data_IF_120408640126
#
_entry.id   IF_120408640126
#
_cell.length_a   1.000
_cell.length_b   1.000
_cell.length_c   1.000
_cell.angle_alpha   90.00
_cell.angle_beta   90.00
_cell.angle_gamma   90.00
#
_symmetry.space_group_name_H-M   'P 1'
#
loop_
_entity.id
_entity.type
_entity.pdbx_description
1 polymer ?
#
# COMPACT_ATOMS: atom_id res chain seq x y z
N UNK A 1 28.08 -32.16 -25.32
CA UNK A 1 29.64 -31.74 -25.57
C UNK A 1 28.63 -30.17 -24.89
N UNK A 2 29.69 -29.67 -23.67
CA UNK A 2 30.68 -29.76 -22.76
C UNK A 2 29.79 -29.61 -21.83
N UNK A 3 30.09 -30.47 -20.43
CA UNK A 3 31.58 -30.58 -19.28
C UNK A 3 31.73 -29.18 -19.07
N UNK A 4 31.96 -28.57 -17.63
CA UNK A 4 31.97 -29.47 -16.48
C UNK A 4 32.36 -27.89 -15.14
N UNK A 5 31.55 -28.50 -13.92
CA UNK A 5 32.65 -29.05 -12.95
C UNK A 5 31.07 -28.30 -11.57
N UNK A 6 30.90 -29.40 -10.67
CA UNK A 6 31.06 -29.86 -9.40
C UNK A 6 31.31 -28.66 -8.50
N UNK A 7 31.22 -28.37 -7.24
CA UNK A 7 31.49 -28.67 -6.00
C UNK A 7 30.65 -29.07 -4.74
N UNK A 8 30.64 -30.21 -4.23
CA UNK A 8 30.37 -30.75 -3.23
C UNK A 8 30.68 -29.99 -1.65
N UNK A 9 29.41 -29.94 -1.04
CA UNK A 9 29.83 -30.44 0.80
C UNK A 9 29.06 -30.81 1.70
N UNK A 10 28.86 -32.13 2.05
CA UNK A 10 28.37 -32.62 3.20
C UNK A 10 29.07 -32.51 4.59
N UNK A 11 28.07 -32.24 4.97
CA UNK A 11 28.46 -32.56 6.73
C UNK A 11 27.22 -33.27 7.22
N UNK A 12 27.30 -34.59 7.27
CA UNK A 12 26.57 -35.44 8.82
C UNK A 12 27.51 -35.34 9.54
N UNK A 13 26.99 -35.84 10.70
CA UNK A 13 27.34 -35.64 12.69
C UNK A 13 26.43 -36.71 12.75
N UNK A 14 27.22 -38.16 13.41
CA UNK A 14 26.04 -38.94 13.89
C UNK A 14 26.01 -39.21 15.51
N UNK A 15 25.38 -39.16 16.10
CA UNK A 15 25.25 -40.10 17.53
C UNK A 15 26.14 -41.16 17.64
N UNK A 16 26.68 -41.31 19.18
CA UNK A 16 27.48 -41.90 19.85
C UNK A 16 27.07 -41.41 21.10
N UNK A 17 26.80 -42.93 22.14
CA UNK A 17 26.87 -43.05 23.31
C UNK A 17 27.71 -43.68 23.39
N UNK A 18 28.60 -43.19 25.20
CA UNK A 18 28.87 -44.78 25.57
C UNK A 18 29.44 -44.48 27.29
N UNK A 19 29.48 -44.97 28.28
CA UNK A 19 29.06 -44.86 29.79
C UNK A 19 30.12 -44.79 30.86
N UNK A 20 29.54 -45.44 31.46
CA UNK A 20 30.34 -45.72 32.69
C UNK A 20 31.62 -44.34 33.45
N UNK A 21 31.44 -44.00 34.76
CA UNK A 21 30.85 -44.99 36.40
C UNK A 21 31.88 -44.36 37.27
N UNK A 22 31.33 -44.67 38.48
CA UNK A 22 31.97 -44.23 40.18
C UNK A 22 31.95 -42.50 40.67
N UNK A 23 30.76 -42.80 41.51
CA UNK A 23 30.64 -43.30 42.92
C UNK A 23 31.52 -42.37 43.61
N UNK A 24 30.99 -41.61 44.61
CA UNK A 24 31.25 -41.26 46.14
C UNK A 24 29.79 -41.15 46.87
N UNK A 25 29.54 -41.62 47.66
CA UNK A 25 28.41 -41.01 48.44
C UNK A 25 27.88 -40.77 49.88
N UNK A 26 27.48 -39.66 50.02
CA UNK A 26 27.00 -39.58 51.47
C UNK A 26 25.61 -39.57 52.09
N UNK A 27 24.97 -40.25 52.66
CA UNK A 27 23.60 -40.40 53.20
C UNK A 27 23.30 -39.92 54.34
N UNK A 28 22.36 -38.91 54.97
CA UNK A 28 21.57 -38.64 56.03
C UNK A 28 20.40 -37.73 55.83
N UNK A 29 19.51 -37.48 55.83
CA UNK A 29 18.64 -38.64 56.47
C UNK A 29 17.14 -38.06 56.78
N UNK A 30 16.09 -39.36 56.63
CA UNK A 30 14.46 -39.41 56.65
C UNK A 30 13.85 -38.85 57.47
N UNK A 31 12.36 -38.47 57.57
CA UNK A 31 11.34 -38.93 57.79
C UNK A 31 11.30 -38.45 59.10
N UNK A 32 9.79 -37.44 59.03
CA UNK A 32 8.48 -37.78 59.74
C UNK A 32 7.52 -37.52 58.74
N UNK A 33 6.13 -38.26 59.58
CA UNK A 33 5.41 -39.00 59.07
C UNK A 33 4.17 -38.47 59.02
N UNK A 34 3.30 -38.36 57.88
CA UNK A 34 1.77 -38.49 57.79
C UNK A 34 0.72 -37.37 58.05
N UNK A 35 0.14 -36.92 57.32
CA UNK A 35 -1.36 -37.20 56.75
C UNK A 35 -2.65 -36.38 57.58
N UNK A 36 -3.51 -36.29 56.99
CA UNK A 36 -5.32 -35.82 57.29
C UNK A 36 -5.64 -34.22 57.38
N UNK A 37 -5.71 -33.24 55.64
CA UNK A 37 -7.53 -33.83 55.56
C UNK A 37 -7.93 -32.27 55.48
N UNK A 38 -8.66 -32.16 54.70
CA UNK A 38 -9.86 -31.22 54.67
C UNK A 38 -10.17 -29.86 54.72
N UNK A 39 -10.51 -29.44 53.13
CA UNK A 39 -11.16 -28.67 52.72
C UNK A 39 -10.80 -26.93 53.35
N UNK A 40 -10.44 -26.13 52.87
CA UNK A 40 -10.85 -24.59 52.54
C UNK A 40 -10.76 -24.28 51.24
N UNK A 41 -12.24 -24.12 50.51
CA UNK A 41 -12.54 -23.34 49.59
C UNK A 41 -12.38 -21.53 50.14
N UNK A 42 -10.97 -21.36 49.19
CA UNK A 42 -10.98 -19.76 49.33
C UNK A 42 -11.34 -19.22 47.85
N UNK A 43 -12.48 -19.01 48.18
CA UNK A 43 -13.37 -18.18 47.01
C UNK A 43 -12.96 -16.79 47.56
N UNK A 44 -12.00 -15.96 46.96
CA UNK A 44 -11.53 -14.56 46.91
C UNK A 44 -11.78 -13.90 45.91
N UNK A 45 -12.60 -13.69 45.35
CA UNK A 45 -13.09 -12.44 45.37
C UNK A 45 -12.56 -11.37 44.24
N UNK A 46 -13.39 -10.78 43.23
CA UNK A 46 -12.97 -8.94 42.56
C UNK A 46 -12.46 -9.29 41.44
N UNK A 47 -12.63 -9.55 39.97
CA UNK A 47 -12.33 -8.68 38.72
C UNK A 47 -11.92 -7.46 39.10
N UNK A 48 -10.85 -6.97 39.70
CA UNK A 48 -10.62 -5.85 40.13
C UNK A 48 -10.42 -5.11 38.35
N UNK A 49 -11.30 -4.46 38.12
CA UNK A 49 -11.46 -3.38 37.05
C UNK A 49 -10.91 -2.58 37.16
N UNK A 50 -9.52 -2.06 37.16
CA UNK A 50 -8.36 -0.96 37.16
C UNK A 50 -9.30 0.12 36.41
N UNK A 51 -10.40 0.92 37.23
CA UNK A 51 -11.19 2.27 36.33
C UNK A 51 -10.06 3.00 35.72
N UNK A 52 -10.39 3.17 34.47
CA UNK A 52 -9.41 3.80 33.69
C UNK A 52 -9.42 5.46 33.59
N UNK A 53 -8.68 6.19 33.41
CA UNK A 53 -8.30 7.69 33.23
C UNK A 53 -9.41 7.98 32.52
N UNK A 54 -10.30 9.49 33.50
CA UNK A 54 -11.37 9.92 32.80
C UNK A 54 -10.86 10.86 31.89
N UNK A 55 -9.65 10.94 31.82
CA UNK A 55 -9.25 11.87 30.80
C UNK A 55 -8.78 11.68 29.56
N UNK A 56 -8.61 12.71 28.72
CA UNK A 56 -8.65 12.35 26.94
C UNK A 56 -7.17 12.26 26.70
N UNK A 57 -6.60 11.53 26.43
CA UNK A 57 -5.00 11.62 25.92
C UNK A 57 -5.21 11.41 24.58
N UNK A 58 -4.42 12.64 23.63
CA UNK A 58 -4.07 12.86 22.30
C UNK A 58 -2.78 12.04 22.01
N UNK A 59 -3.36 10.90 21.16
CA UNK A 59 -2.67 10.34 20.77
C UNK A 59 -1.28 10.44 19.99
N UNK A 60 -2.04 11.43 18.76
CA UNK A 60 -1.05 12.18 17.76
C UNK A 60 0.06 13.27 18.33
N UNK A 61 -0.79 14.16 19.03
CA UNK A 61 -0.35 15.38 19.85
C UNK A 61 -0.82 16.77 18.89
N UNK A 62 -1.51 16.30 18.05
CA UNK A 62 -2.49 16.81 16.67
C UNK A 62 -3.59 17.58 17.36
N UNK A 63 -4.36 16.91 18.47
CA UNK A 63 -5.83 17.08 18.76
C UNK A 63 -6.90 16.16 17.81
N UNK A 64 -6.20 15.39 16.71
CA UNK A 64 -6.74 14.84 15.59
C UNK A 64 -7.30 13.37 15.97
N UNK A 65 -6.50 12.69 17.30
CA UNK A 65 -7.55 11.30 17.62
C UNK A 65 -7.04 11.64 19.16
N UNK A 66 -8.17 11.27 20.25
CA UNK A 66 -8.29 11.57 21.47
C UNK A 66 -8.57 10.49 21.89
N UNK A 67 -8.06 9.57 22.70
CA UNK A 67 -8.34 8.45 23.30
C UNK A 67 -8.56 8.79 24.89
N UNK A 68 -9.67 8.09 25.09
CA UNK A 68 -9.84 8.26 26.87
C UNK A 68 -10.66 6.28 27.28
N UNK A 69 -9.62 5.89 28.02
CA UNK A 69 -9.49 4.89 28.85
C UNK A 69 -10.67 4.60 29.85
N UNK A 70 -11.47 3.93 29.21
CA UNK A 70 -12.94 3.29 30.51
C UNK A 70 -12.05 2.38 31.42
N UNK A 71 -12.02 0.94 30.62
CA UNK A 71 -11.40 -0.03 31.82
C UNK A 71 -10.03 -0.48 31.16
N UNK A 72 -9.38 -0.14 31.52
CA UNK A 72 -7.61 -0.52 31.28
C UNK A 72 -7.58 -2.21 30.62
N UNK A 73 -6.73 -2.49 29.89
CA UNK A 73 -6.55 -4.04 29.48
C UNK A 73 -5.42 -4.14 29.81
N UNK A 74 -5.19 -6.00 29.79
CA UNK A 74 -3.73 -6.56 30.43
C UNK A 74 -3.20 -5.55 30.19
N UNK A 75 -2.39 -5.61 30.65
CA UNK A 75 -0.77 -4.81 30.84
C UNK A 75 0.35 -5.75 29.44
N UNK A 76 0.95 -5.03 28.97
CA UNK A 76 1.76 -5.58 27.44
C UNK A 76 1.12 -6.78 26.46
N UNK A 77 -0.12 -6.76 26.40
CA UNK A 77 -1.08 -7.36 25.09
C UNK A 77 -1.11 -6.57 24.28
N UNK A 78 -0.68 -5.31 23.51
CA UNK A 78 -0.50 -4.87 22.75
C UNK A 78 -0.42 -5.72 21.33
N UNK A 79 -1.92 -5.18 20.16
CA UNK A 79 -1.57 -6.39 19.06
C UNK A 79 -0.53 -5.37 18.59
N UNK A 80 0.30 -6.15 17.14
CA UNK A 80 1.61 -6.25 16.69
C UNK A 80 0.82 -5.91 15.25
N UNK A 81 1.42 -5.59 14.78
CA UNK A 81 1.33 -5.05 13.03
C UNK A 81 0.59 -6.89 12.13
N UNK A 82 -0.41 -6.87 11.31
CA UNK A 82 -0.90 -8.16 11.12
C UNK A 82 -1.84 -9.25 11.86
N UNK A 83 -1.93 -8.60 13.13
CA UNK A 83 -2.79 -9.79 13.83
C UNK A 83 -4.04 -9.52 13.97
N UNK A 84 -4.91 -10.27 14.27
CA UNK A 84 -6.19 -10.26 14.05
C UNK A 84 -6.74 -9.55 15.47
N UNK A 85 -7.15 -8.47 15.82
CA UNK A 85 -8.04 -8.09 16.84
C UNK A 85 -9.46 -8.42 16.44
N UNK A 86 -10.31 -9.04 17.50
CA UNK A 86 -11.56 -9.26 18.06
C UNK A 86 -12.26 -8.06 18.67
N UNK A 87 -12.95 -7.04 18.14
CA UNK A 87 -13.81 -5.87 18.71
C UNK A 87 -14.81 -6.05 19.09
N UNK A 88 -15.41 -5.21 19.51
CA UNK A 88 -16.81 -4.33 19.53
C UNK A 88 -16.62 -3.59 19.33
N UNK A 89 -17.49 -2.55 18.62
CA UNK A 89 -17.11 -1.08 18.66
C UNK A 89 -18.87 -0.96 18.14
N UNK A 90 -19.04 0.82 18.46
CA UNK A 90 -20.35 1.48 18.39
C UNK A 90 -19.38 2.68 17.83
N UNK A 91 -20.28 3.23 16.44
CA UNK A 91 -19.88 4.82 15.84
C UNK A 91 -20.39 5.37 15.79
N UNK A 92 -20.69 6.79 16.64
CA UNK A 92 -21.61 7.69 16.65
C UNK A 92 -21.15 9.00 16.35
N UNK A 93 -22.03 10.12 16.00
CA UNK A 93 -21.59 11.40 15.95
C UNK A 93 -22.12 12.38 16.80
N UNK A 94 -21.46 13.40 16.88
CA UNK A 94 -21.12 14.07 18.24
C UNK A 94 -22.66 14.71 18.53
N UNK A 95 -23.49 14.44 17.76
CA UNK A 95 -25.11 14.85 18.10
C UNK A 95 -25.78 13.93 18.86
N UNK A 96 -24.99 12.34 19.41
CA UNK A 96 -25.50 11.19 19.81
C UNK A 96 -25.80 10.43 18.65
N UNK A 97 -26.06 10.23 17.27
CA UNK A 97 -26.57 9.52 16.26
C UNK A 97 -25.93 8.13 16.08
N UNK A 98 -26.59 6.82 15.91
CA UNK A 98 -25.24 5.87 16.28
C UNK A 98 -25.87 6.06 14.51
N UNK A 99 -24.19 5.53 13.72
CA UNK A 99 -24.38 5.27 12.74
C UNK A 99 -23.78 4.07 12.44
N UNK A 100 -22.91 3.16 13.03
CA UNK A 100 -23.00 1.52 13.10
C UNK A 100 -22.36 0.85 14.33
N UNK A 101 -22.60 -0.34 14.68
CA UNK A 101 -22.84 -0.78 15.93
C UNK A 101 -22.45 -2.63 15.39
N UNK A 102 -21.23 -2.69 15.65
CA UNK A 102 -20.67 -4.57 15.71
C UNK A 102 -20.07 -5.01 16.70
N UNK A 103 -20.27 -6.29 17.09
CA UNK A 103 -20.18 -6.98 18.02
C UNK A 103 -19.18 -8.36 17.53
N UNK A 104 -17.99 -8.77 18.01
CA UNK A 104 -16.90 -9.80 17.54
C UNK A 104 -16.54 -9.33 16.23
N UNK A 105 -16.49 -8.30 15.78
CA UNK A 105 -16.33 -7.93 14.51
C UNK A 105 -14.18 -7.94 14.33
N UNK A 106 -14.06 -8.74 13.52
CA UNK A 106 -12.25 -9.02 13.33
C UNK A 106 -12.16 -8.33 12.14
N UNK A 107 -11.20 -7.46 12.92
CA UNK A 107 -10.28 -6.29 12.07
C UNK A 107 -8.64 -7.10 11.77
N UNK A 108 -7.74 -6.67 11.22
CA UNK A 108 -6.38 -6.73 11.19
C UNK A 108 -5.82 -5.41 11.24
N UNK A 109 -4.80 -5.36 11.82
CA UNK A 109 -4.27 -4.26 12.38
C UNK A 109 -3.09 -3.61 11.45
N UNK A 110 -3.33 -2.64 10.87
CA UNK A 110 -2.88 -1.99 9.74
C UNK A 110 -2.94 -2.27 8.47
N UNK A 111 -4.30 -3.04 8.29
CA UNK A 111 -5.28 -2.92 7.28
C UNK A 111 -6.12 -1.88 6.57
N UNK A 112 -6.13 -0.94 7.64
CA UNK A 112 -7.46 0.13 7.60
C UNK A 112 -8.56 -0.59 7.06
N UNK A 113 -9.29 -1.28 7.28
CA UNK A 113 -10.45 -2.37 7.03
C UNK A 113 -11.76 -1.37 7.20
N UNK A 114 -11.71 -0.31 8.67
CA UNK A 114 -12.61 0.54 9.26
C UNK A 114 -12.43 1.66 8.70
N UNK A 115 -11.40 2.83 9.45
CA UNK A 115 -10.86 4.15 9.39
C UNK A 115 -9.54 4.16 10.14
N UNK A 116 -8.80 5.05 9.21
CA UNK A 116 -7.17 5.06 10.02
C UNK A 116 -7.13 5.65 11.46
N UNK A 117 -8.37 5.91 11.81
CA UNK A 117 -7.83 6.60 13.52
C UNK A 117 -8.22 5.31 14.40
N UNK A 118 -8.89 4.29 13.93
CA UNK A 118 -9.52 2.94 14.92
C UNK A 118 -7.98 2.27 14.57
N UNK A 119 -7.43 1.93 13.03
CA UNK A 119 -6.46 1.18 13.25
C UNK A 119 -5.33 1.56 13.75
N UNK A 120 -5.22 2.92 13.92
CA UNK A 120 -4.17 4.13 14.80
C UNK A 120 -4.20 3.33 16.10
N UNK A 121 -5.32 3.75 17.02
CA UNK A 121 -5.68 3.25 18.17
C UNK A 121 -5.77 2.04 18.90
N UNK A 122 -5.95 1.49 18.01
CA UNK A 122 -5.62 -0.29 17.94
C UNK A 122 -4.79 -1.19 18.66
N UNK A 123 -3.42 -0.20 17.80
CA UNK A 123 -2.15 -0.76 18.22
C UNK A 123 -1.35 -0.06 19.59
N UNK A 124 -2.56 0.83 20.20
CA UNK A 124 -1.76 1.13 21.70
C UNK A 124 -2.82 0.80 22.46
N UNK A 125 -3.91 -0.37 22.12
CA UNK A 125 -4.84 -0.90 23.14
C UNK A 125 -4.37 -1.92 23.53
N UNK A 126 -4.65 -2.37 24.79
CA UNK A 126 -4.18 -3.93 25.56
C UNK A 126 -5.61 -4.69 25.20
N UNK A 127 -5.11 -5.91 25.29
CA UNK A 127 -6.42 -6.75 25.37
C UNK A 127 -7.09 -6.87 26.74
N UNK A 128 -8.46 -6.69 26.37
CA UNK A 128 -9.44 -6.29 27.39
C UNK A 128 -9.79 -4.76 27.50
N UNK A 129 -9.09 -3.76 27.27
CA UNK A 129 -9.33 -2.14 27.07
C UNK A 129 -10.46 -1.58 26.37
N UNK A 130 -11.19 -1.25 27.16
CA UNK A 130 -12.61 -0.63 26.88
C UNK A 130 -12.20 0.88 26.93
N UNK A 131 -12.41 1.53 25.17
CA UNK A 131 -11.65 2.82 25.53
C UNK A 131 -13.18 3.66 24.32
N UNK A 132 -13.09 5.07 24.44
CA UNK A 132 -13.29 6.39 23.51
C UNK A 132 -12.93 6.52 22.62
N UNK A 133 -12.74 6.65 20.93
CA UNK A 133 -12.01 7.39 20.30
C UNK A 133 -12.98 8.65 20.18
N UNK A 134 -12.70 10.03 19.90
CA UNK A 134 -12.65 11.16 19.33
C UNK A 134 -11.97 10.97 18.04
N UNK A 135 -12.06 11.07 17.37
CA UNK A 135 -11.41 10.56 15.39
C UNK A 135 -11.85 12.17 14.59
N UNK A 136 -11.18 13.02 14.44
CA UNK A 136 -11.03 14.14 13.60
C UNK A 136 -11.75 13.17 11.52
N UNK A 137 -12.04 14.05 11.27
CA UNK A 137 -12.93 13.73 9.48
C UNK A 137 -11.82 13.11 8.90
N UNK A 138 -10.53 13.87 8.90
CA UNK A 138 -9.39 13.05 7.94
C UNK A 138 -8.88 11.78 8.51
N UNK A 139 -8.96 11.39 9.77
CA UNK A 139 -8.82 10.21 10.12
C UNK A 139 -9.78 9.15 10.04
N UNK A 140 -10.84 9.20 9.67
CA UNK A 140 -12.18 9.09 9.51
C UNK A 140 -13.03 8.82 8.14
N UNK A 141 -14.04 9.56 7.98
CA UNK A 141 -14.55 9.56 6.72
C UNK A 141 -14.28 10.80 5.63
N UNK A 142 -13.70 11.92 5.92
CA UNK A 142 -13.18 12.75 5.75
C UNK A 142 -14.03 13.85 4.89
N UNK A 143 -13.94 14.26 3.58
CA UNK A 143 -14.65 15.81 3.49
C UNK A 143 -15.80 14.70 2.31
N UNK A 144 -15.73 12.78 2.10
CA UNK A 144 -16.79 12.74 1.50
C UNK A 144 -17.54 12.60 2.55
N UNK A 145 -17.17 12.36 3.58
CA UNK A 145 -17.92 11.62 4.63
C UNK A 145 -18.67 10.17 4.34
N UNK A 146 -19.43 9.56 4.91
CA UNK A 146 -20.32 8.20 4.49
C UNK A 146 -21.71 8.99 3.94
N UNK A 147 -22.24 8.22 3.00
CA UNK A 147 -23.27 8.51 1.87
C UNK A 147 -24.29 8.19 2.98
N UNK A 148 -25.70 9.39 2.94
CA UNK A 148 -26.43 9.50 3.91
C UNK A 148 -26.73 9.38 5.49
N UNK A 149 -25.32 8.61 5.81
CA UNK A 149 -25.39 8.68 6.92
C UNK A 149 -23.74 9.23 7.99
N UNK A 150 -22.59 9.75 7.54
CA UNK A 150 -21.56 10.43 7.76
C UNK A 150 -21.53 11.89 6.94
N UNK A 151 -21.93 13.21 7.82
CA UNK A 151 -21.52 14.32 6.25
C UNK A 151 -20.46 14.80 6.36
N UNK A 152 -20.39 15.28 5.10
CA UNK A 152 -18.70 15.76 4.72
C UNK A 152 -17.70 16.18 5.90
N UNK A 153 -16.27 16.10 6.54
CA UNK A 153 -15.76 17.08 7.30
C UNK A 153 -16.26 16.77 8.70
N UNK A 154 -16.86 15.42 9.19
CA UNK A 154 -17.60 15.36 10.59
C UNK A 154 -16.85 14.83 11.36
N UNK A 155 -16.35 14.75 12.36
CA UNK A 155 -15.72 14.11 13.35
C UNK A 155 -16.71 12.79 13.99
N UNK A 156 -15.94 12.07 14.07
CA UNK A 156 -17.04 10.62 14.84
C UNK A 156 -16.28 10.53 15.91
N UNK A 157 -17.06 9.74 16.75
CA UNK A 157 -16.86 9.39 18.41
C UNK A 157 -16.97 7.84 17.81
N UNK A 158 -15.77 6.74 18.35
CA UNK A 158 -15.94 5.06 18.31
C UNK A 158 -15.76 5.03 20.04
N UNK A 159 -16.86 4.01 20.55
CA UNK A 159 -16.76 3.43 21.80
C UNK A 159 -16.22 1.97 21.37
N UNK A 160 -15.00 1.76 21.58
CA UNK A 160 -14.47 -0.03 20.79
C UNK A 160 -14.06 -0.33 22.78
N UNK A 161 -14.12 -1.85 22.10
CA UNK A 161 -13.53 -2.99 23.35
C UNK A 161 -12.85 -3.84 22.38
N UNK A 162 -11.89 -3.91 23.16
CA UNK A 162 -10.66 -4.95 22.07
C UNK A 162 -10.69 -6.42 22.85
N UNK A 163 -11.75 -7.23 22.56
CA UNK A 163 -11.80 -8.71 23.19
C UNK A 163 -10.21 -9.45 23.42
N UNK A 164 -9.91 -9.59 22.26
CA UNK A 164 -9.15 -10.77 21.95
C UNK A 164 -8.21 -9.99 21.04
N UNK A 165 -6.95 -10.74 20.79
CA UNK A 165 -5.56 -10.56 20.30
C UNK A 165 -4.95 -12.06 19.76
N UNK A 166 -5.33 -11.77 18.31
CA UNK A 166 -5.23 -13.70 17.44
C UNK A 166 -4.15 -13.44 16.73
N UNK A 167 -3.00 -14.84 16.09
CA UNK A 167 -2.38 -14.20 14.76
C UNK A 167 -3.23 -14.44 13.72
N UNK A 168 -2.87 -13.91 12.54
CA UNK A 168 -3.57 -14.27 11.64
C UNK A 168 -2.97 -15.57 10.85
N UNK A 169 -3.91 -16.77 10.47
CA UNK A 169 -3.63 -17.47 9.42
C UNK A 169 -2.88 -17.28 8.53
N UNK A 170 -1.79 -17.92 7.82
CA UNK A 170 -0.50 -17.76 7.30
C UNK A 170 -1.33 -18.29 5.23
N UNK A 171 -1.48 -18.03 4.94
CA UNK A 171 -2.10 -17.58 3.79
C UNK A 171 -1.76 -19.47 3.13
N UNK A 172 -0.59 -20.01 3.66
CA UNK A 172 -0.25 -21.09 3.13
C UNK A 172 -0.91 -22.41 4.12
N UNK A 173 -1.52 -22.28 5.28
CA UNK A 173 -2.48 -23.45 5.77
C UNK A 173 -4.24 -23.09 5.61
N UNK A 174 -4.42 -22.03 4.78
CA UNK A 174 -5.51 -21.89 3.95
C UNK A 174 -6.36 -22.56 3.02
N UNK A 175 -6.96 -22.69 3.03
CA UNK A 175 -7.71 -23.85 1.44
C UNK A 175 -8.12 -22.61 0.55
N UNK A 176 -8.24 -22.59 -0.67
CA UNK A 176 -8.74 -22.33 -2.04
C UNK A 176 -9.38 -21.46 -1.69
N UNK A 177 -10.60 -22.06 -1.31
CA UNK A 177 -11.83 -20.91 -0.92
C UNK A 177 -11.79 -20.05 -0.11
N UNK A 178 -10.65 -20.19 1.03
CA UNK A 178 -10.89 -18.86 2.50
C UNK A 178 -9.72 -18.01 2.01
N UNK A 179 -8.80 -18.32 1.40
CA UNK A 179 -7.84 -17.38 0.33
C UNK A 179 -8.50 -17.13 -0.71
N UNK A 180 -9.25 -17.32 -1.39
CA UNK A 180 -10.12 -16.51 -2.58
C UNK A 180 -10.96 -15.51 -1.62
N UNK A 181 -11.82 -15.90 -0.39
CA UNK A 181 -12.53 -15.07 0.45
C UNK A 181 -12.01 -13.93 1.17
N UNK A 182 -10.97 -14.39 1.57
CA UNK A 182 -9.58 -13.27 2.42
C UNK A 182 -9.52 -12.19 1.78
N UNK A 183 -9.31 -13.15 0.62
CA UNK A 183 -8.43 -11.64 -0.68
C UNK A 183 -9.52 -11.23 -1.33
N UNK A 184 -10.73 -11.78 -1.57
CA UNK A 184 -11.86 -10.74 -1.96
C UNK A 184 -12.26 -9.67 -0.98
N UNK A 185 -12.41 -9.89 0.06
CA UNK A 185 -12.84 -8.72 1.28
C UNK A 185 -11.59 -7.96 1.38
N UNK A 186 -10.04 -8.39 1.08
CA UNK A 186 -9.23 -6.55 1.37
C UNK A 186 -9.24 -6.18 0.30
N UNK A 187 -9.99 -6.92 -1.30
CA UNK A 187 -10.23 -6.32 -2.77
C UNK A 187 -11.65 -5.04 -2.80
N UNK A 188 -12.19 -5.84 -1.84
CA UNK A 188 -13.71 -5.19 -1.93
C UNK A 188 -13.44 -3.54 -0.96
N UNK A 189 -12.40 -3.68 0.09
CA UNK A 189 -12.20 -3.01 0.92
C UNK A 189 -11.13 -1.62 -0.07
N UNK A 190 -10.25 -2.59 -0.62
CA UNK A 190 -9.70 -1.52 -1.57
C UNK A 190 -10.48 -0.79 -2.69
N UNK A 191 -11.21 -1.40 -3.03
CA UNK A 191 -12.34 -0.55 -3.97
C UNK A 191 -13.12 0.41 -3.49
N UNK A 192 -13.56 0.43 -1.79
CA UNK A 192 -14.15 1.24 -1.33
C UNK A 192 -12.74 2.64 -1.17
N UNK A 193 -11.53 2.37 -0.76
CA UNK A 193 -10.67 3.22 -0.65
C UNK A 193 -10.54 4.30 -2.19
N UNK A 194 -10.82 3.38 -3.01
CA UNK A 194 -10.21 4.00 -4.17
C UNK A 194 -11.74 4.76 -4.98
N UNK A 195 -12.59 4.39 -4.88
CA UNK A 195 -14.06 5.19 -5.20
C UNK A 195 -13.88 6.70 -4.40
N UNK A 196 -13.39 6.55 -3.45
CA UNK A 196 -12.80 7.92 -2.44
C UNK A 196 -11.72 8.51 -2.92
N UNK A 197 -10.56 7.96 -3.89
CA UNK A 197 -9.56 8.71 -4.67
C UNK A 197 -8.47 8.47 -3.75
N UNK A 198 -8.63 7.75 -2.39
CA UNK A 198 -7.52 7.40 -1.01
C UNK A 198 -6.77 6.26 -2.39
N UNK A 199 -5.82 6.29 -3.07
CA UNK A 199 -5.20 5.77 -3.97
C UNK A 199 -4.81 5.21 -3.01
N UNK A 200 -3.53 5.50 -2.34
CA UNK A 200 -2.70 5.45 -1.59
C UNK A 200 -3.03 4.25 -0.41
N UNK A 201 -4.35 4.16 0.18
CA UNK A 201 -4.43 2.89 0.92
C UNK A 201 -5.40 1.93 -0.11
N UNK A 202 -6.03 2.35 -1.04
CA UNK A 202 -6.17 1.38 -1.71
C UNK A 202 -5.13 0.61 -2.34
N UNK A 203 -4.22 0.64 -2.90
CA UNK A 203 -2.88 -0.42 -3.03
C UNK A 203 -2.44 -0.77 -1.95
N UNK A 204 -2.37 -0.26 -0.89
CA UNK A 204 -2.51 -1.26 0.59
C UNK A 204 -3.33 -2.37 0.25
N UNK A 205 -4.49 -2.48 0.34
CA UNK A 205 -5.62 -3.28 0.33
C UNK A 205 -5.36 -4.09 -0.52
N UNK A 206 -5.15 -3.70 -1.88
CA UNK A 206 -5.03 -4.82 -3.07
C UNK A 206 -3.46 -5.41 -3.37
N UNK A 207 -2.65 -4.96 -2.37
CA UNK A 207 -1.74 -6.10 -2.08
C UNK A 207 -1.76 -6.67 -0.65
N UNK A 208 -2.52 -6.36 0.08
CA UNK A 208 -2.81 -7.58 0.97
C UNK A 208 -4.27 -8.60 0.41
N UNK A 209 -4.71 -7.83 -0.42
CA UNK A 209 -5.34 -9.04 -1.07
C UNK A 209 -4.82 -9.78 -2.00
N UNK A 210 -3.39 -9.41 -2.62
CA UNK A 210 -2.65 -10.76 -3.46
C UNK A 210 -2.02 -11.44 -2.41
N UNK A 211 -1.87 -11.22 -1.65
CA UNK A 211 -1.09 -12.14 -0.41
C UNK A 211 -1.58 -13.39 -0.26
N UNK A 212 -2.90 -13.26 0.02
CA UNK A 212 -3.79 -14.33 -0.23
C UNK A 212 -4.56 -15.08 -1.48
N UNK A 213 -4.42 -14.25 -2.73
CA UNK A 213 -4.83 -14.29 -4.22
C UNK A 213 -3.44 -15.08 -5.11
N UNK A 214 -2.12 -14.47 -4.67
CA UNK A 214 -0.67 -14.61 -4.88
C UNK A 214 -0.48 -16.62 -4.84
N UNK A 215 -0.26 -16.95 -6.29
CA UNK A 215 0.78 -18.28 -5.84
C UNK A 215 2.05 -17.60 -5.17
N UNK A 216 2.15 -18.12 -4.05
CA UNK A 216 3.41 -17.63 -3.04
C UNK A 216 4.60 -18.28 -3.89
N UNK A 217 5.99 -17.88 -3.92
CA UNK A 217 7.04 -18.32 -4.56
C UNK A 217 7.58 -19.65 -3.97
N UNK A 218 7.25 -20.31 -4.50
CA UNK A 218 6.77 -22.23 -4.22
C UNK A 218 5.74 -22.76 -4.85
N UNK A 219 5.07 -22.28 -5.94
CA UNK A 219 3.88 -23.09 -6.43
C UNK A 219 2.24 -22.74 -5.37
N UNK A 220 1.69 -23.14 -5.55
CA UNK A 220 0.15 -24.04 -4.74
C UNK A 220 0.91 -24.76 -3.66
N UNK A 221 1.76 -24.49 -3.14
CA UNK A 221 1.77 -25.68 -1.91
C UNK A 221 0.44 -25.93 -0.96
N UNK A 222 0.19 -27.40 -1.44
CA UNK A 222 -1.25 -27.98 -1.01
C UNK A 222 -1.45 -27.49 0.25
N UNK A 223 -2.10 -26.86 0.96
CA UNK A 223 -2.38 -27.03 2.66
C UNK A 223 -2.28 -28.16 3.26
N UNK A 224 -1.08 -28.36 3.88
CA UNK A 224 -0.59 -29.76 4.27
C UNK A 224 -1.07 -30.68 5.57
N UNK A 225 -2.03 -29.96 5.67
CA UNK A 225 -2.89 -30.51 7.28
C UNK A 225 -4.06 -30.90 6.98
N UNK A 226 -5.28 -31.18 5.81
CA UNK A 226 -6.23 -32.47 6.32
C UNK A 226 -6.52 -32.71 4.83
N UNK A 227 -6.43 -33.78 4.93
CA UNK A 227 -7.50 -35.07 3.78
C UNK A 227 -6.94 -34.77 2.28
N UNK A 228 -6.54 -35.08 1.17
CA UNK A 228 -7.46 -35.25 0.29
C UNK A 228 -8.22 -34.54 -0.36
N UNK A 229 -8.42 -33.11 -0.21
CA UNK A 229 -9.45 -32.66 -1.04
C UNK A 229 -9.12 -32.26 -2.28
N UNK A 230 -9.30 -33.21 -3.28
CA UNK A 230 -8.54 -32.21 -4.98
C UNK A 230 -9.15 -31.06 -5.00
N UNK A 231 -8.13 -30.45 -5.37
CA UNK A 231 -8.47 -29.15 -5.66
C UNK A 231 -8.83 -29.68 -7.05
N UNK A 232 -10.19 -28.67 -7.23
CA UNK A 232 -10.92 -28.50 -8.70
C UNK A 232 -10.29 -27.61 -9.81
N UNK A 233 -9.76 -27.70 -10.44
CA UNK A 233 -9.39 -26.35 -11.81
C UNK A 233 -10.00 -25.35 -11.78
N UNK A 234 -11.57 -25.44 -11.65
CA UNK A 234 -12.62 -24.67 -11.78
C UNK A 234 -11.99 -23.64 -10.08
N UNK A 235 -11.95 -23.91 -8.88
CA UNK A 235 -11.52 -23.66 -8.06
C UNK A 235 -10.34 -22.85 -8.27
N UNK A 236 -9.04 -23.12 -8.97
CA UNK A 236 -7.91 -22.54 -9.45
C UNK A 236 -8.22 -21.68 -10.39
N UNK A 237 -8.92 -21.59 -11.51
CA UNK A 237 -9.25 -20.99 -12.29
C UNK A 237 -9.97 -20.00 -11.85
N UNK A 238 -10.69 -19.39 -11.07
CA UNK A 238 -11.58 -18.47 -9.99
C UNK A 238 -10.75 -17.65 -9.38
N UNK A 239 -9.71 -18.34 -8.38
CA UNK A 239 -8.34 -17.67 -7.78
C UNK A 239 -7.61 -16.74 -8.97
N UNK A 240 -6.96 -17.33 -9.88
CA UNK A 240 -6.32 -16.85 -10.71
C UNK A 240 -7.43 -15.69 -11.57
N UNK A 241 -8.64 -15.45 -11.66
CA UNK A 241 -9.39 -14.59 -12.17
C UNK A 241 -9.60 -13.30 -11.10
N UNK A 242 -9.26 -13.52 -10.19
CA UNK A 242 -9.98 -12.68 -8.76
C UNK A 242 -8.28 -12.06 -8.83
N UNK A 243 -7.12 -12.73 -8.58
CA UNK A 243 -5.96 -12.48 -9.06
C UNK A 243 -5.72 -11.23 -9.91
N UNK A 244 -6.39 -11.75 -11.08
CA UNK A 244 -6.01 -10.41 -12.62
C UNK A 244 -7.08 -9.63 -11.64
N UNK A 245 -8.27 -9.24 -11.11
CA UNK A 245 -9.06 -8.30 -10.92
C UNK A 245 -8.55 -7.74 -10.33
N UNK A 246 -7.66 -7.70 -8.79
CA UNK A 246 -6.76 -7.29 -8.17
C UNK A 246 -5.56 -6.82 -8.58
N UNK A 247 -4.96 -7.14 -9.52
CA UNK A 247 -3.84 -6.78 -9.88
C UNK A 247 -4.19 -5.64 -10.84
N UNK A 248 -5.56 -5.47 -11.70
CA UNK A 248 -5.66 -4.75 -12.60
C UNK A 248 -6.09 -3.15 -11.70
N UNK A 249 -6.81 -3.31 -10.82
CA UNK A 249 -8.08 -2.69 -9.86
C UNK A 249 -6.09 -1.85 -9.63
N UNK A 250 -5.60 -2.52 -8.67
CA UNK A 250 -4.13 -2.13 -8.55
C UNK A 250 -3.54 -0.71 -8.99
N UNK A 251 -3.59 -1.17 -10.74
CA UNK A 251 -2.82 -0.71 -11.34
C UNK A 251 -3.62 0.57 -11.98
N UNK A 252 -4.84 0.63 -12.02
CA UNK A 252 -5.38 2.01 -11.92
C UNK A 252 -5.50 2.72 -10.31
N UNK A 253 -5.28 2.47 -9.45
CA UNK A 253 -4.99 3.50 -8.53
C UNK A 253 -3.55 3.50 -8.47
N UNK A 254 -2.48 2.97 -9.09
CA UNK A 254 -0.97 3.10 -9.23
C UNK A 254 -1.57 4.41 -10.12
N UNK A 255 -1.69 3.91 -11.39
CA UNK A 255 -1.58 5.40 -12.33
C UNK A 255 -2.74 6.73 -12.01
N UNK A 256 -3.19 6.85 -10.61
CA UNK A 256 -3.86 7.61 -10.43
C UNK A 256 -2.79 8.82 -9.63
N UNK A 257 -2.19 7.91 -8.52
CA UNK A 257 -0.76 8.25 -7.94
C UNK A 257 0.47 8.37 -8.78
N UNK A 258 0.33 8.53 -10.34
CA UNK A 258 1.55 8.66 -11.19
C UNK A 258 2.68 7.66 -11.20
N UNK A 259 2.67 6.25 -10.61
CA UNK A 259 3.42 5.22 -10.07
C UNK A 259 3.38 4.13 -11.34
N UNK A 260 3.96 4.92 -12.54
CA UNK A 260 4.29 4.54 -13.95
C UNK A 260 4.80 3.18 -13.82
N UNK A 261 5.78 2.82 -13.16
CA UNK A 261 6.60 1.89 -13.59
C UNK A 261 5.88 0.35 -12.67
N UNK A 262 5.31 0.80 -11.43
CA UNK A 262 4.47 -0.66 -10.63
C UNK A 262 3.46 -0.42 -11.65
N UNK A 263 2.62 0.22 -12.23
CA UNK A 263 1.49 0.01 -12.92
C UNK A 263 1.86 -0.68 -14.12
N UNK A 264 3.24 -0.39 -14.27
CA UNK A 264 3.66 -1.57 -15.83
C UNK A 264 3.72 -2.69 -15.00
N UNK A 265 4.18 -3.27 -14.31
CA UNK A 265 4.40 -4.46 -13.63
C UNK A 265 3.25 -5.14 -13.15
N UNK A 266 2.46 -4.61 -13.05
CA UNK A 266 0.41 -4.79 -12.01
C UNK A 266 0.19 -4.95 -13.79
N UNK A 267 0.37 -4.45 -14.43
CA UNK A 267 -0.39 -4.87 -15.77
C UNK A 267 0.27 -5.31 -16.90
N UNK A 268 1.16 -6.29 -16.84
CA UNK A 268 2.37 -6.94 -17.25
C UNK A 268 1.80 -8.44 -16.32
N UNK A 269 1.81 -8.34 -15.31
CA UNK A 269 0.76 -9.77 -14.81
C UNK A 269 -0.35 -10.13 -15.73
N UNK A 270 -1.26 -9.12 -15.26
CA UNK A 270 -2.69 -9.26 -15.94
C UNK A 270 -2.54 -9.57 -16.87
N UNK A 271 -1.53 -8.73 -18.41
CA UNK A 271 -1.42 -9.13 -19.39
C UNK A 271 -0.83 -10.92 -20.15
N UNK A 272 0.16 -11.27 -18.69
CA UNK A 272 0.72 -12.42 -19.00
C UNK A 272 -0.22 -13.29 -18.82
N UNK A 273 -1.38 -13.02 -18.14
CA UNK A 273 -2.24 -14.48 -18.07
C UNK A 273 -3.77 -14.26 -19.01
N UNK A 274 -3.98 -12.66 -18.80
CA UNK A 274 -4.43 -12.43 -20.63
C UNK A 274 -4.45 -11.52 -21.31
N UNK A 275 -3.63 -12.40 -22.25
CA UNK A 275 -3.05 -11.07 -23.46
C UNK A 275 -4.10 -9.84 -24.31
N UNK A 276 -5.40 -10.61 -24.04
CA UNK A 276 -6.70 -9.51 -24.56
C UNK A 276 -7.32 -8.93 -23.70
N UNK A 277 -6.94 -8.97 -22.74
CA UNK A 277 -7.53 -8.07 -21.70
C UNK A 277 -7.55 -6.76 -22.07
N UNK A 278 -8.56 -6.23 -22.61
CA UNK A 278 -8.82 -4.62 -23.02
C UNK A 278 -8.53 -3.41 -21.76
N UNK A 279 -9.06 -3.55 -20.51
CA UNK A 279 -8.94 -3.22 -19.77
C UNK A 279 -7.39 -2.87 -19.48
N UNK A 280 -6.64 -3.37 -18.85
CA UNK A 280 -5.11 -3.63 -18.87
C UNK A 280 -4.73 -2.81 -20.26
N UNK A 281 -4.83 -3.29 -21.92
CA UNK A 281 -3.94 -2.72 -22.86
C UNK A 281 -4.48 -1.33 -22.88
N UNK A 282 -5.61 -0.94 -22.04
CA UNK A 282 -5.82 0.79 -22.39
C UNK A 282 -5.43 1.23 -21.84
N UNK A 283 -5.47 0.49 -19.97
CA UNK A 283 -4.41 1.27 -18.65
C UNK A 283 -3.04 1.65 -19.03
N UNK A 284 -2.46 0.27 -19.90
CA UNK A 284 -1.10 0.13 -20.39
C UNK A 284 -0.75 1.06 -21.40
N UNK A 285 -1.68 1.74 -22.35
CA UNK A 285 -1.62 2.89 -22.87
C UNK A 285 -1.76 4.09 -22.33
N UNK A 286 -2.37 4.35 -21.60
CA UNK A 286 -2.21 5.29 -20.62
C UNK A 286 -1.16 5.80 -19.98
N UNK A 287 -0.69 4.71 -19.54
CA UNK A 287 1.19 4.58 -18.96
C UNK A 287 2.27 5.00 -19.66
N UNK A 288 2.28 4.54 -20.95
CA UNK A 288 3.11 4.78 -22.09
C UNK A 288 2.95 6.51 -22.58
N UNK A 289 1.81 6.66 -22.55
CA UNK A 289 1.10 8.17 -23.07
C UNK A 289 1.83 8.99 -21.97
N UNK A 290 1.59 8.86 -20.64
CA UNK A 290 2.34 9.55 -19.55
C UNK A 290 3.87 9.31 -19.58
N UNK A 291 4.49 8.35 -20.02
CA UNK A 291 5.95 8.35 -20.70
C UNK A 291 6.63 8.56 -21.72
N UNK A 292 5.39 9.70 -22.42
CA UNK A 292 5.82 10.16 -23.46
C UNK A 292 6.45 9.09 -24.98
N UNK A 293 5.99 7.65 -24.20
CA UNK A 293 5.67 6.57 -25.35
C UNK A 293 4.70 6.74 -26.31
N UNK A 294 4.95 7.74 -27.61
CA UNK A 294 3.31 7.68 -28.18
C UNK A 294 3.26 6.24 -29.02
N UNK A 295 4.60 5.94 -29.47
CA UNK A 295 4.29 4.53 -30.30
C UNK A 295 4.18 3.41 -29.45
N UNK A 296 4.53 3.08 -28.28
CA UNK A 296 4.06 1.87 -27.55
C UNK A 296 2.38 2.01 -27.21
N UNK A 297 2.42 3.42 -26.49
CA UNK A 297 0.78 3.37 -26.42
C UNK A 297 -0.35 3.41 -27.53
N UNK A 298 0.05 3.62 -29.12
CA UNK A 298 -0.75 3.34 -30.11
C UNK A 298 -0.60 2.15 -30.40
N UNK A 299 0.04 1.46 -30.05
CA UNK A 299 0.42 0.31 -30.09
C UNK A 299 -0.75 -0.76 -29.42
N UNK A 300 -0.90 -0.53 -28.18
CA UNK A 300 -1.69 -1.42 -27.28
C UNK A 300 -3.24 -1.07 -27.14
N UNK A 301 -3.38 0.97 -28.01
CA UNK A 301 -4.66 0.52 -28.08
C UNK A 301 -5.12 0.26 -29.75
N UNK A 302 -4.13 -0.06 -30.69
CA UNK A 302 -4.61 -0.14 -31.83
C UNK A 302 -5.06 -2.19 -31.46
N UNK A 303 -4.39 -2.96 -30.31
CA UNK A 303 -4.74 -3.79 -29.81
C UNK A 303 -5.91 -3.78 -29.07
N UNK A 304 -6.37 -3.30 -28.31
CA UNK A 304 -7.55 -3.02 -27.34
C UNK A 304 -8.67 -2.64 -28.82
N UNK A 305 -8.31 -1.95 -29.92
CA UNK A 305 -9.86 -1.37 -30.33
C UNK A 305 -9.92 -2.55 -31.51
N UNK A 306 -9.21 -3.39 -32.04
CA UNK A 306 -9.48 -4.61 -32.49
C UNK A 306 -10.40 -5.47 -31.49
N UNK A 307 -9.97 -5.60 -30.32
CA UNK A 307 -10.36 -6.66 -29.52
C UNK A 307 -12.34 -6.02 -29.28
N UNK A 308 -12.07 -4.28 -28.95
CA UNK A 308 -13.38 -3.73 -29.22
C UNK A 308 -13.75 -3.01 -29.53
N UNK A 309 -13.99 -3.05 -31.16
CA UNK A 309 -14.31 -2.04 -32.26
C UNK A 309 -15.63 -0.97 -31.84
N UNK A 310 -15.49 0.34 -32.39
CA UNK A 310 -16.22 1.37 -32.00
C UNK A 310 -16.47 1.69 -30.44
N UNK A 311 -15.71 1.23 -29.84
CA UNK A 311 -15.60 1.99 -28.24
C UNK A 311 -15.10 3.45 -28.19
N UNK A 312 -16.19 4.67 -27.43
CA UNK A 312 -15.69 5.87 -27.65
C UNK A 312 -14.42 6.24 -26.91
N UNK A 313 -14.25 5.97 -25.76
CA UNK A 313 -13.17 6.13 -25.29
C UNK A 313 -11.80 5.84 -25.69
N UNK A 314 -11.76 4.41 -26.35
CA UNK A 314 -10.33 3.68 -27.41
C UNK A 314 -10.15 4.82 -28.26
N UNK A 315 -11.14 4.98 -29.33
CA UNK A 315 -11.14 5.65 -30.84
C UNK A 315 -10.89 7.18 -30.09
N UNK A 316 -11.38 8.01 -29.26
CA UNK A 316 -11.01 9.31 -28.82
C UNK A 316 -9.84 9.26 -28.05
N UNK A 317 -8.79 8.42 -27.67
CA UNK A 317 -7.75 8.60 -27.05
C UNK A 317 -6.74 8.43 -28.01
N UNK A 318 -6.90 7.20 -29.43
CA UNK A 318 -5.80 7.11 -30.34
C UNK A 318 -6.25 7.77 -31.01
N UNK A 319 -7.33 8.98 -31.54
CA UNK A 319 -7.13 10.15 -32.49
C UNK A 319 -6.51 10.77 -31.09
N UNK A 320 -6.35 11.68 -30.15
CA UNK A 320 -5.94 12.52 -29.00
C UNK A 320 -4.03 11.89 -29.28
N UNK A 321 -3.92 10.46 -29.47
CA UNK A 321 -2.25 10.25 -29.77
C UNK A 321 -2.02 10.78 -30.92
N UNK A 322 -2.79 10.48 -31.87
CA UNK A 322 -2.05 10.92 -33.21
C UNK A 322 -1.58 12.53 -33.55
N UNK A 323 -2.87 12.80 -33.04
CA UNK A 323 -2.27 14.34 -32.90
C UNK A 323 -1.16 14.84 -32.28
N UNK A 324 -0.67 13.94 -31.06
CA UNK A 324 0.19 14.27 -30.45
C UNK A 324 1.68 14.15 -31.20
N UNK A 325 1.59 12.52 -32.06
CA UNK A 325 2.48 12.10 -32.56
C UNK A 325 2.94 13.01 -33.96
N UNK A 326 1.66 13.72 -34.79
CA UNK A 326 1.60 14.85 -35.74
C UNK A 326 2.70 15.90 -35.44
N UNK A 327 1.93 16.55 -34.27
CA UNK A 327 3.16 17.72 -33.56
C UNK A 327 4.08 17.36 -33.27
N UNK A 328 5.05 16.19 -32.99
CA UNK A 328 5.99 15.29 -32.34
C UNK A 328 7.03 15.51 -33.52
N UNK A 329 6.51 15.30 -34.72
CA UNK A 329 6.78 14.61 -36.54
C UNK A 329 7.29 16.05 -36.98
N UNK A 330 6.38 17.13 -36.44
CA UNK A 330 6.17 18.43 -37.38
C UNK A 330 7.54 19.17 -36.42
N UNK A 331 7.74 19.34 -35.06
CA UNK A 331 8.44 19.75 -34.42
C UNK A 331 10.02 19.14 -34.74
N UNK A 332 10.17 17.79 -34.77
CA UNK A 332 11.26 17.53 -35.02
C UNK A 332 11.90 17.43 -36.21
N UNK A 333 10.94 17.63 -37.60
CA UNK A 333 11.23 17.82 -39.04
C UNK A 333 11.77 19.18 -38.86
N UNK A 334 11.08 20.52 -38.27
CA UNK A 334 11.61 22.15 -37.98
C UNK A 334 13.06 22.03 -37.13
N UNK A 335 12.74 21.31 -36.43
CA UNK A 335 14.53 21.08 -35.23
C UNK A 335 15.24 20.65 -36.29
N UNK A 336 15.62 19.29 -37.13
CA UNK A 336 16.25 18.98 -38.04
C UNK A 336 16.72 20.06 -38.98
N UNK A 337 15.47 20.68 -39.85
CA UNK A 337 16.12 21.97 -40.60
C UNK A 337 16.99 22.86 -40.08
N UNK A 338 16.55 23.47 -38.86
CA UNK A 338 17.31 24.24 -38.15
C UNK A 338 18.44 24.04 -38.08
N UNK A 339 18.90 22.78 -37.69
CA UNK A 339 20.30 22.06 -37.33
C UNK A 339 20.99 22.15 -38.50
N UNK A 340 20.14 21.87 -40.09
CA UNK A 340 20.93 21.31 -40.97
C UNK A 340 21.39 22.59 -41.84
N UNK A 341 20.21 23.77 -41.47
CA UNK A 341 20.72 25.02 -42.18
C UNK A 341 21.26 25.54 -41.24
N UNK A 342 21.86 25.53 -39.91
CA UNK A 342 22.85 25.50 -38.93
C UNK A 342 24.28 25.65 -39.71
N UNK A 343 24.52 24.21 -40.30
CA UNK A 343 25.55 23.77 -40.23
C UNK A 343 25.57 24.13 -41.84
N UNK A 344 24.96 24.64 -42.58
CA UNK A 344 25.29 24.98 -44.21
C UNK A 344 25.77 26.54 -44.36
N UNK A 345 25.64 26.98 -42.77
CA UNK A 345 25.90 28.99 -43.00
C UNK A 345 27.41 28.99 -42.73
N UNK A 346 27.94 28.07 -42.16
CA UNK A 346 29.34 27.71 -42.05
C UNK A 346 30.36 27.78 -43.35
N UNK A 347 29.71 26.87 -44.48
CA UNK A 347 30.29 27.09 -45.57
C UNK A 347 30.06 28.42 -46.64
N UNK A 348 29.56 29.55 -46.06
CA UNK A 348 29.28 31.06 -47.01
C UNK A 348 29.42 32.10 -46.04
N UNK A 349 30.32 32.09 -45.34
CA UNK A 349 31.19 33.42 -44.91
C UNK A 349 32.84 33.54 -45.30
N UNK A 350 33.00 33.38 -46.34
CA UNK A 350 34.34 33.88 -47.03
C UNK A 350 34.26 34.69 -48.32
N UNK A 351 32.93 35.52 -48.17
CA UNK A 351 33.39 36.67 -49.47
C UNK A 351 32.23 38.23 -49.30
N UNK A 352 32.92 39.12 -48.52
CA UNK A 352 32.10 40.40 -48.55
C UNK A 352 31.21 40.54 -47.42
N UNK A 353 31.47 40.82 -45.80
CA UNK A 353 31.03 41.81 -45.37
C UNK A 353 31.89 43.15 -45.07
N UNK A 354 31.46 43.69 -45.76
CA UNK A 354 32.09 45.62 -45.27
C UNK A 354 31.10 45.58 -44.15
N UNK A 355 31.52 45.84 -43.05
CA UNK A 355 31.03 46.85 -41.90
C UNK A 355 30.78 47.67 -41.71
N UNK A 356 29.09 48.05 -41.84
CA UNK A 356 28.65 49.29 -41.02
C UNK A 356 27.75 49.02 -40.25
N UNK A 357 27.61 48.60 -39.08
CA UNK A 357 27.34 48.69 -37.50
C UNK A 357 27.09 50.24 -37.02
N UNK A 358 25.67 51.08 -36.82
CA UNK A 358 26.15 52.19 -36.24
C UNK A 358 26.92 51.74 -35.10
N UNK A 359 27.82 52.90 -34.51
CA UNK A 359 28.76 52.87 -33.39
C UNK A 359 27.81 53.02 -32.20
N UNK A 360 26.85 53.37 -32.27
CA UNK A 360 25.75 54.08 -31.05
C UNK A 360 25.42 52.78 -30.39
N UNK A 361 24.90 51.39 -31.15
CA UNK A 361 24.09 50.70 -30.48
C UNK A 361 24.78 49.71 -29.47
N UNK A 362 26.16 49.63 -29.79
CA UNK A 362 27.12 48.77 -28.88
C UNK A 362 27.61 49.29 -27.37
N UNK A 363 27.42 50.94 -27.64
CA UNK A 363 27.68 51.61 -26.02
C UNK A 363 26.70 51.82 -25.44
N UNK A 364 25.23 51.10 -25.72
CA UNK A 364 24.02 51.23 -25.64
C UNK A 364 23.71 50.23 -24.92
N UNK A 365 24.56 49.18 -24.83
CA UNK A 365 24.20 47.43 -24.29
C UNK A 365 25.56 47.48 -23.37
N UNK A 366 26.89 47.65 -23.91
CA UNK A 366 28.00 47.96 -22.53
C UNK A 366 27.20 48.75 -21.65
N UNK A 367 26.79 49.95 -21.77
CA UNK A 367 26.28 50.60 -20.59
C UNK A 367 25.40 50.10 -19.63
N UNK A 368 24.39 49.39 -20.55
CA UNK A 368 22.86 49.38 -19.34
C UNK A 368 23.33 47.49 -19.27
N UNK A 369 24.29 47.14 -19.31
CA UNK A 369 24.52 45.54 -18.68
C UNK A 369 25.71 46.06 -17.46
N UNK A 370 26.63 47.19 -17.61
CA UNK A 370 27.35 47.61 -16.47
C UNK A 370 26.51 48.22 -15.41
N UNK A 371 25.69 49.37 -15.38
CA UNK A 371 24.70 49.61 -15.04
C UNK A 371 24.24 48.73 -14.01
N UNK A 372 23.70 47.64 -14.43
CA UNK A 372 22.95 46.32 -14.18
C UNK A 372 23.69 45.85 -12.95
N UNK A 373 24.92 45.89 -13.25
CA UNK A 373 25.98 44.57 -12.47
C UNK A 373 26.17 45.83 -10.92
N UNK A 374 26.40 47.37 -11.36
CA UNK A 374 26.99 48.24 -10.12
C UNK A 374 25.17 48.51 -9.31
N UNK A 375 24.24 48.21 -9.68
CA UNK A 375 23.21 48.29 -8.91
C UNK A 375 22.84 47.48 -8.29
N UNK A 376 23.34 46.10 -9.07
CA UNK A 376 23.38 44.39 -8.12
C UNK A 376 24.07 44.44 -7.05
N UNK A 377 25.19 45.09 -7.40
CA UNK A 377 26.42 44.76 -6.55
C UNK A 377 25.99 45.90 -5.16
N UNK A 378 25.45 47.45 -5.28
CA UNK A 378 25.55 48.07 -4.48
C UNK A 378 23.80 47.47 -3.45
N UNK A 379 22.83 46.93 -4.11
CA UNK A 379 21.66 46.06 -3.56
C UNK A 379 21.54 45.12 -2.40
N UNK A 380 23.29 44.33 -3.47
CA UNK A 380 23.59 43.03 -2.49
C UNK A 380 24.54 43.60 -1.03
N UNK A 381 25.18 44.65 -1.35
CA UNK A 381 25.85 45.50 0.47
C UNK A 381 25.03 46.11 1.17
N UNK A 382 23.80 46.37 0.38
CA UNK A 382 23.15 47.05 1.39
C UNK A 382 22.03 45.97 2.22
N UNK A 383 22.20 44.80 1.39
CA UNK A 383 21.35 43.42 2.46
C UNK A 383 21.95 42.63 3.46
N UNK A 384 23.60 43.06 3.75
CA UNK A 384 24.22 41.90 3.82
C UNK A 384 25.43 42.60 4.67
N UNK A 385 25.17 44.20 4.85
CA UNK A 385 25.69 44.89 5.99
C UNK A 385 24.39 45.26 6.58
#
# INVERSE_FOLDING_TARGET
MYCISKCHALYSYSSIAYSTGILVSFMIGSLIFYNISSTEKLNHESSNEEEGSDAWEDILGSGSLLRQIITKGKPDTRPQRLQNCLINFECTLENGTIIEKKEKFKVQVGDYEVVQGLDLALGLMNEGEHCKLKVESRLAYGHKGLENLIPPDTNVIFDVELLSVETDDEPENLNIEQRRIKGNVKRERGNWWYSRGENQLAIQCYRRALDYLDEVEGGIQYPTSEENLEVSDAALQQLLEDRINVSNNMAAAQLKLELYDAALQSLQTVLRCQPDNVKALFRKARVYKAKNDIQAALSCLKKAEKLLPNDADIVKEILGLEKIKEKQKKSEKELARRMFNGLKSDKQMDKKRKSSLPKMLTWVTIGTTVAVGLAGLALYRFKFT
#
